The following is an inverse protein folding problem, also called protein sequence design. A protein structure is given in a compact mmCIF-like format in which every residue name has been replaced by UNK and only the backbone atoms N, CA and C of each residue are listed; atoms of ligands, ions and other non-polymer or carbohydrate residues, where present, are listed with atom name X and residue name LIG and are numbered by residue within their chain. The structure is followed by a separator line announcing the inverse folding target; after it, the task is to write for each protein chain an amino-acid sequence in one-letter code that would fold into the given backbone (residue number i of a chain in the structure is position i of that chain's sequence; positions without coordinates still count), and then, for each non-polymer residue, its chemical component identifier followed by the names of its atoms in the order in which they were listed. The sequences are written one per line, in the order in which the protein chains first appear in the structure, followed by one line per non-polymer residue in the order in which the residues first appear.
data_IF_650624305712
#
_entry.id   IF_650624305712
#
_cell.length_a   1.000
_cell.length_b   1.000
_cell.length_c   1.000
_cell.angle_alpha   90.00
_cell.angle_beta   90.00
_cell.angle_gamma   90.00
#
_symmetry.space_group_name_H-M   'P 1'
#
loop_
_entity.id
_entity.type
_entity.pdbx_description
1 polymer ?
#
# COMPACT_ATOMS: atom_id res chain seq x y z
N UNK A 1 -33.48 54.49 27.56
CA UNK A 1 -32.55 54.85 26.67
C UNK A 1 -31.27 53.84 27.44
N UNK A 2 -30.22 53.65 26.41
CA UNK A 2 -29.04 52.40 26.40
C UNK A 2 -29.91 51.24 25.36
N UNK A 3 -29.68 50.59 24.42
CA UNK A 3 -29.81 49.90 23.73
C UNK A 3 -29.10 48.69 23.75
N UNK A 4 -29.17 46.82 23.45
CA UNK A 4 -28.94 46.43 23.63
C UNK A 4 -27.66 45.87 22.38
N UNK A 5 -26.51 45.32 22.46
CA UNK A 5 -25.55 44.87 21.54
C UNK A 5 -25.73 43.55 21.08
N UNK A 6 -26.19 43.55 19.97
CA UNK A 6 -26.53 42.05 19.72
C UNK A 6 -25.65 41.82 18.67
N UNK A 7 -25.14 40.64 19.02
CA UNK A 7 -24.11 39.85 18.47
C UNK A 7 -24.02 39.11 16.83
N UNK A 8 -23.79 39.82 15.68
CA UNK A 8 -23.43 39.08 14.28
C UNK A 8 -23.20 37.78 14.60
N UNK A 9 -24.12 37.04 13.80
CA UNK A 9 -24.33 36.03 13.71
C UNK A 9 -23.29 35.45 12.33
N UNK A 10 -22.73 33.95 12.87
CA UNK A 10 -21.88 33.41 11.85
C UNK A 10 -22.79 33.49 10.74
N UNK A 11 -22.62 33.75 9.22
CA UNK A 11 -23.09 33.40 7.50
C UNK A 11 -22.35 32.21 7.43
N UNK A 12 -23.08 31.36 7.03
CA UNK A 12 -22.93 30.44 6.05
C UNK A 12 -22.11 30.75 5.16
N UNK A 13 -20.85 30.20 3.87
CA UNK A 13 -20.59 30.13 3.08
C UNK A 13 -20.93 28.92 2.06
N UNK A 14 -21.54 29.03 1.64
CA UNK A 14 -21.91 27.75 0.38
C UNK A 14 -20.69 27.76 -0.75
N UNK A 15 -19.90 26.63 -1.29
CA UNK A 15 -18.73 26.46 -1.94
C UNK A 15 -19.54 27.12 -3.44
N UNK A 16 -19.32 27.97 -4.07
CA UNK A 16 -20.04 28.04 -5.02
C UNK A 16 -19.31 29.35 -6.00
N UNK A 17 -17.90 29.29 -6.27
CA UNK A 17 -17.34 30.69 -7.40
C UNK A 17 -16.11 30.48 -6.74
N UNK A 18 -15.01 29.64 -7.49
CA UNK A 18 -13.69 29.70 -7.84
C UNK A 18 -13.37 30.37 -8.68
N UNK A 19 -13.59 31.76 -8.30
CA UNK A 19 -12.64 33.04 -9.00
C UNK A 19 -11.06 32.82 -9.24
N UNK A 20 -11.20 32.74 -10.49
CA UNK A 20 -9.15 32.58 -10.64
C UNK A 20 -8.90 34.20 -10.12
N UNK A 21 -8.35 34.06 -8.86
CA UNK A 21 -8.13 35.48 -8.87
C UNK A 21 -6.48 35.69 -9.31
N UNK A 22 -6.51 36.61 -10.51
CA UNK A 22 -5.29 37.14 -11.09
C UNK A 22 -4.80 38.51 -9.89
N UNK A 23 -4.01 38.73 -9.09
CA UNK A 23 -3.83 39.19 -7.90
C UNK A 23 -2.81 40.25 -8.78
N UNK A 24 -2.71 41.22 -10.06
CA UNK A 24 -2.24 42.39 -10.27
C UNK A 24 -1.83 43.39 -8.82
N UNK A 25 -0.61 43.06 -8.13
CA UNK A 25 -0.07 44.29 -7.44
C UNK A 25 0.85 45.18 -8.45
N UNK A 26 0.64 46.03 -8.89
CA UNK A 26 1.23 46.92 -9.28
C UNK A 26 1.83 48.11 -8.32
N UNK A 27 2.87 48.15 -7.52
CA UNK A 27 3.54 49.41 -6.53
C UNK A 27 4.30 49.75 -7.52
N UNK A 28 3.78 51.20 -7.89
CA UNK A 28 4.80 52.46 -8.77
C UNK A 28 5.41 52.71 -7.48
N UNK A 29 7.04 52.36 -7.88
CA UNK A 29 8.35 53.61 -7.33
C UNK A 29 8.77 54.44 -8.65
N UNK A 30 9.29 55.16 -7.77
CA UNK A 30 9.95 56.47 -8.53
C UNK A 30 11.47 55.94 -8.60
N UNK A 31 12.03 56.26 -9.71
CA UNK A 31 13.31 56.42 -9.44
C UNK A 31 13.85 54.97 -10.65
N UNK A 32 13.72 55.29 -11.82
CA UNK A 32 14.45 54.22 -12.86
C UNK A 32 15.79 54.06 -12.73
N UNK A 33 15.81 52.29 -12.33
CA UNK A 33 16.93 51.79 -12.91
C UNK A 33 16.97 50.47 -12.92
N UNK A 34 17.06 49.43 -13.95
CA UNK A 34 17.16 48.10 -14.24
C UNK A 34 15.74 47.21 -13.68
N UNK A 35 14.88 47.00 -14.32
CA UNK A 35 13.95 45.92 -14.59
C UNK A 35 14.53 44.37 -14.98
N UNK A 36 14.72 43.77 -14.05
CA UNK A 36 15.07 42.52 -13.61
C UNK A 36 13.79 42.11 -13.62
N UNK A 37 13.29 41.08 -14.97
CA UNK A 37 12.35 40.54 -14.93
C UNK A 37 12.05 39.70 -13.65
N UNK A 38 10.47 39.94 -13.13
CA UNK A 38 10.39 39.77 -12.03
C UNK A 38 9.81 37.86 -12.07
N UNK A 39 10.44 37.11 -12.20
CA UNK A 39 9.67 35.34 -12.40
C UNK A 39 8.50 35.27 -12.68
N UNK A 40 8.17 34.76 -13.86
CA UNK A 40 7.02 34.69 -14.48
C UNK A 40 6.18 33.80 -13.01
N UNK A 41 4.87 34.16 -12.34
CA UNK A 41 4.35 33.50 -11.52
C UNK A 41 3.86 31.90 -12.16
N UNK A 42 4.88 30.86 -11.80
CA UNK A 42 4.80 29.86 -12.29
C UNK A 42 3.07 29.00 -11.58
N UNK A 43 1.84 28.95 -12.63
CA UNK A 43 1.35 27.82 -12.13
C UNK A 43 1.27 27.32 -10.82
N UNK A 44 0.73 27.14 -9.33
CA UNK A 44 1.34 26.26 -8.54
C UNK A 44 -0.49 25.47 -8.09
N UNK A 45 -0.42 24.24 -8.70
CA UNK A 45 -1.52 23.28 -8.17
C UNK A 45 -1.03 22.38 -6.89
N UNK A 46 -2.31 22.70 -6.26
CA UNK A 46 -2.19 21.50 -4.95
C UNK A 46 -3.49 20.99 -5.15
N UNK A 47 -2.51 19.78 -4.11
CA UNK A 47 -3.12 18.46 -4.20
C UNK A 47 -3.41 18.00 -2.21
N UNK A 48 -3.85 17.20 -2.31
CA UNK A 48 -3.89 16.61 -0.87
C UNK A 48 -3.82 15.38 -0.81
N UNK A 49 -3.21 14.54 0.41
CA UNK A 49 -3.28 13.16 0.76
C UNK A 49 -4.33 13.22 2.24
N UNK A 50 -5.21 12.23 2.18
CA UNK A 50 -6.07 12.10 3.56
C UNK A 50 -5.89 10.58 3.76
N UNK A 51 -5.70 10.50 5.56
CA UNK A 51 -5.81 9.10 5.73
C UNK A 51 -7.09 8.63 5.57
N UNK A 52 -8.05 7.59 5.76
CA UNK A 52 -8.92 6.59 6.09
C UNK A 52 -8.73 5.26 6.75
N UNK A 53 -9.41 5.75 8.05
CA UNK A 53 -9.30 4.48 8.64
C UNK A 53 -9.97 3.58 8.45
N UNK A 54 -9.75 1.87 7.85
CA UNK A 54 -10.71 0.64 7.59
C UNK A 54 -10.61 0.03 8.74
N UNK A 55 -11.47 -0.56 9.46
CA UNK A 55 -12.19 -0.81 10.67
C UNK A 55 -10.90 -2.14 10.56
N UNK A 56 -10.21 -2.84 11.54
CA UNK A 56 -9.16 -3.96 11.15
C UNK A 56 -9.93 -5.27 11.03
N UNK A 57 -9.50 -5.95 9.88
CA UNK A 57 -10.90 -7.21 10.05
C UNK A 57 -10.42 -8.10 10.66
N UNK A 58 -10.98 -8.81 10.92
CA UNK A 58 -10.46 -10.50 12.29
C UNK A 58 -10.57 -11.32 10.81
N UNK A 59 -8.87 -11.61 9.91
CA UNK A 59 -9.19 -12.72 9.33
C UNK A 59 -7.96 -14.33 10.31
N UNK A 60 -9.21 -15.29 9.86
CA UNK A 60 -8.56 -16.22 10.48
C UNK A 60 -7.29 -16.47 9.90
N UNK A 61 -6.88 -16.36 8.43
CA UNK A 61 -5.55 -16.79 7.71
C UNK A 61 -4.98 -15.60 7.76
N UNK A 62 -3.68 -15.40 8.16
CA UNK A 62 -2.39 -14.13 8.41
C UNK A 62 -1.36 -14.46 7.93
N UNK A 63 -1.37 -15.64 6.54
CA UNK A 63 -0.26 -16.17 6.43
C UNK A 63 -0.42 -15.39 4.90
N UNK A 64 1.25 -15.37 3.88
CA UNK A 64 1.30 -15.27 2.55
C UNK A 64 0.81 -13.51 2.43
N UNK A 65 -0.29 -14.26 1.56
CA UNK A 65 -0.58 -11.95 1.13
C UNK A 65 -1.43 -11.83 2.26
N UNK A 66 -2.24 -12.64 3.22
CA UNK A 66 -2.95 -12.46 4.34
C UNK A 66 -2.18 -11.95 5.51
N UNK A 67 -0.87 -11.49 5.39
CA UNK A 67 -0.16 -10.85 6.75
C UNK A 67 -0.51 -9.28 6.27
N UNK A 68 -1.12 -8.84 5.02
CA UNK A 68 -1.69 -7.20 5.09
C UNK A 68 -3.15 -7.10 6.06
N UNK A 69 -3.34 -8.34 6.55
CA UNK A 69 -4.48 -7.82 7.51
C UNK A 69 -4.19 -8.04 9.27
N UNK A 70 -2.60 -8.50 9.19
CA UNK A 70 -2.27 -8.71 10.95
C UNK A 70 -2.07 -7.63 11.54
N UNK A 71 -3.36 -7.20 12.32
CA UNK A 71 -2.89 -6.33 12.83
C UNK A 71 -2.08 -5.75 14.07
N UNK A 72 -2.18 -6.92 14.96
CA UNK A 72 -1.40 -6.99 15.95
C UNK A 72 0.16 -7.10 15.34
N UNK A 73 0.74 -7.13 14.13
CA UNK A 73 2.22 -7.70 14.07
C UNK A 73 2.73 -6.10 13.00
N UNK A 74 1.48 -5.26 12.17
CA UNK A 74 1.98 -4.58 11.61
C UNK A 74 0.84 -3.52 11.22
N UNK A 75 0.92 -2.57 10.23
CA UNK A 75 0.09 -1.57 10.00
C UNK A 75 0.61 -1.73 8.75
N UNK A 76 -0.94 -0.88 8.12
CA UNK A 76 -0.66 -0.68 6.58
C UNK A 76 -0.96 0.52 6.06
N UNK A 77 -0.54 0.99 4.83
CA UNK A 77 -0.84 2.67 4.16
C UNK A 77 -1.16 2.49 3.10
N UNK A 78 -2.18 2.41 2.36
CA UNK A 78 -2.90 1.87 1.18
C UNK A 78 -3.29 2.98 0.02
N UNK A 79 -2.37 3.61 -0.65
CA UNK A 79 -2.73 4.68 -1.49
C UNK A 79 -3.90 4.25 -2.77
N UNK A 80 -5.17 4.82 -2.94
CA UNK A 80 -6.24 4.95 -3.75
C UNK A 80 -5.59 5.72 -4.95
N UNK A 81 -5.27 4.33 -5.70
CA UNK A 81 -5.06 5.39 -6.99
C UNK A 81 -5.14 4.25 -7.99
N UNK A 82 -5.86 4.58 -9.18
CA UNK A 82 -5.57 3.65 -10.32
C UNK A 82 -4.89 3.18 -11.16
N UNK A 83 -4.48 2.04 -11.56
CA UNK A 83 -3.13 1.76 -12.31
C UNK A 83 -3.67 2.88 -13.66
N UNK A 84 -4.17 3.00 -14.12
CA UNK A 84 -4.84 4.14 -15.34
C UNK A 84 -5.15 5.52 -15.00
N UNK A 85 -4.51 5.75 -13.87
CA UNK A 85 -5.17 7.31 -12.99
C UNK A 85 -4.80 8.42 -14.28
N UNK A 86 -5.02 9.17 -15.16
CA UNK A 86 -4.82 10.19 -15.26
C UNK A 86 -4.36 11.35 -14.18
N UNK A 87 -3.30 11.32 -13.91
CA UNK A 87 -2.80 12.47 -12.63
C UNK A 87 -3.12 13.64 -13.19
N UNK A 88 -4.10 14.25 -13.24
CA UNK A 88 -4.56 15.41 -13.88
C UNK A 88 -5.17 16.03 -12.61
N UNK A 89 -4.58 17.19 -12.03
CA UNK A 89 -4.84 17.29 -10.22
C UNK A 89 -6.16 18.15 -11.05
N UNK A 90 -6.79 18.87 -12.05
CA UNK A 90 -8.04 19.47 -12.57
C UNK A 90 -9.14 18.49 -12.44
N UNK A 91 -8.97 17.27 -12.68
CA UNK A 91 -9.84 16.14 -12.27
C UNK A 91 -9.91 15.70 -10.93
N UNK A 92 -8.98 15.49 -9.96
CA UNK A 92 -9.02 14.33 -9.15
C UNK A 92 -7.13 15.04 -8.05
N UNK A 93 -7.57 16.10 -7.45
CA UNK A 93 -6.84 16.67 -6.38
C UNK A 93 -6.81 16.14 -5.01
N UNK A 94 -7.04 15.11 -4.77
CA UNK A 94 -7.42 14.41 -3.11
C UNK A 94 -7.07 12.79 -3.39
N UNK A 95 -6.31 12.55 -3.09
CA UNK A 95 -5.70 11.22 -3.08
C UNK A 95 -6.08 10.41 -1.58
N UNK A 96 -6.50 9.79 -1.48
CA UNK A 96 -6.80 8.79 0.10
C UNK A 96 -5.80 7.70 -0.09
N UNK A 97 -5.74 7.83 1.12
CA UNK A 97 -5.11 6.37 2.59
C UNK A 97 -5.86 5.79 2.77
N UNK A 98 -5.75 4.35 2.92
CA UNK A 98 -6.53 3.73 3.68
C UNK A 98 -5.33 3.15 4.86
N UNK A 99 -5.55 3.16 5.91
CA UNK A 99 -4.65 2.30 7.15
C UNK A 99 -5.63 1.72 7.80
N UNK A 100 -5.34 0.69 8.63
CA UNK A 100 -5.66 -0.47 10.06
C UNK A 100 -4.75 0.80 11.14
N UNK A 101 -4.06 1.16 11.04
CA UNK A 101 -3.42 1.70 12.19
C UNK A 101 -5.04 2.15 13.32
N UNK A 102 -5.12 1.26 14.19
CA UNK A 102 -6.08 2.09 15.48
C UNK A 102 -5.42 2.84 16.27
N UNK A 103 -4.20 3.79 16.52
CA UNK A 103 -3.55 4.22 17.47
C UNK A 103 -3.51 5.51 16.78
N UNK A 104 -3.84 5.35 15.80
CA UNK A 104 -4.58 7.19 14.75
C UNK A 104 -5.26 7.79 14.86
N UNK A 105 -5.61 8.47 15.73
CA UNK A 105 -7.21 9.16 16.86
C UNK A 105 -8.01 9.38 15.95
N UNK A 106 -7.22 10.73 14.72
CA UNK A 106 -7.80 11.02 13.70
C UNK A 106 -7.30 11.03 12.65
N UNK A 107 -7.99 11.53 11.50
CA UNK A 107 -7.59 11.73 10.05
C UNK A 107 -6.91 12.82 9.58
N UNK A 108 -5.53 12.22 8.72
CA UNK A 108 -4.79 13.16 9.08
C UNK A 108 -5.01 13.95 7.19
N UNK A 109 -4.34 14.88 7.14
CA UNK A 109 -4.11 15.36 5.65
C UNK A 109 -3.27 16.09 5.83
N UNK A 110 -2.74 16.40 4.38
CA UNK A 110 -2.06 16.87 4.01
C UNK A 110 -2.07 17.86 2.80
N UNK A 111 -1.47 18.86 2.17
CA UNK A 111 -1.79 19.68 1.10
C UNK A 111 -0.14 19.60 0.63
N UNK A 112 -0.17 19.62 -0.87
CA UNK A 112 1.36 19.58 -1.35
C UNK A 112 1.09 20.51 -2.67
N UNK A 113 1.74 20.82 -3.22
CA UNK A 113 2.11 21.65 -4.22
C UNK A 113 3.30 20.81 -5.37
N UNK A 114 2.26 21.69 -7.31
CA UNK A 114 2.70 21.02 -7.89
C UNK A 114 2.68 21.90 -8.73
N UNK A 115 4.14 22.16 -9.58
CA UNK A 115 4.48 22.92 -10.48
C UNK A 115 3.80 22.57 -11.93
N UNK A 116 3.24 21.61 -11.47
CA UNK A 116 2.40 21.31 -13.24
C UNK A 116 0.99 20.79 -12.99
N UNK A 117 0.48 20.79 -14.29
CA UNK A 117 -1.07 20.40 -13.93
C UNK A 117 -1.19 18.78 -13.70
N UNK A 118 -0.12 18.20 -14.14
CA UNK A 118 0.07 16.68 -14.45
C UNK A 118 0.71 15.87 -13.29
N UNK A 119 0.62 15.51 -12.81
CA UNK A 119 1.69 15.43 -11.72
C UNK A 119 2.51 13.86 -12.07
N UNK A 120 3.60 14.16 -11.81
CA UNK A 120 4.45 13.26 -12.23
C UNK A 120 4.67 11.91 -11.00
N UNK A 121 4.46 10.51 -11.75
CA UNK A 121 3.79 9.88 -10.08
C UNK A 121 5.65 9.30 -9.76
N UNK A 122 6.60 9.95 -10.01
CA UNK A 122 8.16 9.52 -8.96
C UNK A 122 7.80 10.84 -7.84
N UNK A 123 7.11 11.56 -8.26
CA UNK A 123 6.85 12.91 -7.36
C UNK A 123 5.45 12.81 -6.23
N UNK A 124 4.29 12.16 -7.17
CA UNK A 124 3.22 11.68 -6.36
C UNK A 124 3.67 10.38 -5.18
N UNK A 125 4.49 9.45 -5.82
CA UNK A 125 5.15 8.46 -5.03
C UNK A 125 5.73 8.97 -3.96
N UNK A 126 6.47 9.98 -3.73
CA UNK A 126 7.42 10.80 -2.91
C UNK A 126 6.79 11.23 -2.08
N UNK A 127 5.88 12.47 -2.00
CA UNK A 127 5.53 12.98 -1.45
C UNK A 127 4.21 12.10 -0.80
N UNK A 128 3.43 11.30 -1.29
CA UNK A 128 2.80 9.93 -0.43
C UNK A 128 3.88 9.36 0.60
N UNK A 129 5.29 8.76 0.30
CA UNK A 129 5.88 8.30 1.42
C UNK A 129 6.29 9.71 2.69
N UNK A 130 6.77 10.53 2.02
CA UNK A 130 7.19 11.51 3.26
C UNK A 130 5.19 12.00 3.86
N UNK A 131 4.12 11.43 3.30
CA UNK A 131 3.04 12.01 4.10
C UNK A 131 3.14 10.84 4.83
N UNK A 132 3.27 9.86 5.16
CA UNK A 132 3.27 8.27 5.55
C UNK A 132 4.26 8.35 6.37
N UNK A 133 5.80 8.34 6.12
CA UNK A 133 6.47 8.63 7.64
C UNK A 133 6.68 9.96 8.36
N UNK A 134 5.63 10.68 7.94
CA UNK A 134 5.44 12.12 9.05
C UNK A 134 4.47 11.67 9.91
N UNK A 135 3.30 11.22 9.32
CA UNK A 135 2.32 10.22 10.61
C UNK A 135 2.93 8.91 10.90
N UNK A 136 3.77 8.20 10.54
CA UNK A 136 4.06 7.10 11.86
C UNK A 136 5.31 7.37 12.16
N UNK A 137 5.32 7.60 13.26
CA UNK A 137 6.50 8.46 14.30
C UNK A 137 7.24 6.84 14.51
N UNK A 138 7.31 5.65 13.94
CA UNK A 138 7.54 4.30 14.23
C UNK A 138 9.24 4.32 13.85
N UNK A 139 9.51 4.92 12.39
CA UNK A 139 10.46 4.72 11.89
C UNK A 139 11.40 6.12 12.54
N UNK A 140 12.76 5.88 13.03
CA UNK A 140 13.58 7.26 12.89
C UNK A 140 13.98 7.79 11.65
N UNK A 141 13.96 9.05 11.62
CA UNK A 141 14.16 9.86 10.59
C UNK A 141 15.12 9.36 9.27
N UNK A 142 16.49 9.09 10.14
CA UNK A 142 17.48 8.82 9.53
C UNK A 142 17.59 7.08 8.65
N UNK A 143 16.87 5.77 9.46
CA UNK A 143 16.23 5.33 8.80
C UNK A 143 15.38 5.52 7.33
N UNK A 144 14.50 6.61 7.74
CA UNK A 144 13.92 6.55 6.16
C UNK A 144 14.28 7.58 4.99
N UNK A 145 15.46 8.15 5.85
CA UNK A 145 16.41 8.89 4.72
C UNK A 145 17.44 8.03 3.75
N UNK A 146 17.68 6.19 4.62
CA UNK A 146 18.62 5.96 3.66
C UNK A 146 17.83 5.16 2.92
N UNK A 147 16.00 4.52 3.40
CA UNK A 147 15.79 3.82 2.44
C UNK A 147 14.93 4.17 1.66
N UNK A 148 14.30 5.95 1.47
CA UNK A 148 13.48 6.47 0.95
C UNK A 148 13.37 6.18 -0.68
N UNK A 149 14.57 6.82 -1.28
CA UNK A 149 15.00 6.59 -2.78
C UNK A 149 14.30 4.70 -3.47
N UNK A 150 14.99 3.70 -2.63
CA UNK A 150 14.65 2.58 -2.74
C UNK A 150 13.01 2.31 -2.32
N UNK A 151 12.29 2.86 -1.35
CA UNK A 151 10.92 2.41 -1.02
C UNK A 151 10.36 3.23 -2.21
N UNK A 152 10.33 4.32 -2.75
CA UNK A 152 9.78 5.31 -4.10
C UNK A 152 10.08 4.07 -5.14
N UNK A 153 11.10 3.86 -5.50
CA UNK A 153 11.32 2.86 -6.87
C UNK A 153 10.58 1.26 -6.72
N UNK A 154 10.60 0.56 -5.40
CA UNK A 154 9.51 -0.32 -5.20
C UNK A 154 8.29 -0.63 -5.35
N UNK A 155 7.59 1.15 -4.76
CA UNK A 155 6.31 1.52 -5.50
C UNK A 155 5.71 1.63 -6.57
N UNK A 156 6.58 1.93 -6.92
CA UNK A 156 6.77 2.46 -9.01
C UNK A 156 6.61 1.24 -9.76
N UNK A 157 7.92 0.08 -9.19
CA UNK A 157 7.88 -0.80 -9.78
C UNK A 157 6.49 -1.82 -9.68
N UNK A 158 6.21 -1.67 -8.31
CA UNK A 158 4.85 -2.70 -7.80
C UNK A 158 4.07 -1.83 -8.42
N UNK A 159 3.37 -0.59 -8.69
CA UNK A 159 2.60 -0.56 -9.94
C UNK A 159 2.67 -0.87 -10.83
N UNK A 160 3.66 -0.66 -11.50
CA UNK A 160 4.12 -1.43 -13.16
C UNK A 160 3.12 -2.82 -13.08
N UNK A 161 4.07 -4.09 -12.14
CA UNK A 161 3.65 -4.86 -11.66
C UNK A 161 2.48 -5.25 -12.08
N UNK A 162 1.52 -4.77 -10.72
CA UNK A 162 0.04 -4.43 -10.89
C UNK A 162 -0.80 -4.36 -12.34
N UNK A 163 -0.18 -3.00 -13.00
CA UNK A 163 -1.06 -2.80 -14.47
C UNK A 163 -0.77 -3.38 -15.42
N UNK A 164 0.42 -4.58 -15.59
CA UNK A 164 1.17 -5.40 -16.05
C UNK A 164 0.13 -6.96 -15.98
N UNK A 165 -0.27 -6.90 -14.70
CA UNK A 165 -0.79 -8.60 -14.31
C UNK A 165 -2.27 -8.30 -14.93
N UNK A 166 -3.05 -6.74 -14.49
CA UNK A 166 -4.25 -6.67 -14.77
C UNK A 166 -4.61 -6.73 -16.47
N UNK A 167 -3.66 -6.02 -16.94
CA UNK A 167 -3.18 -6.49 -18.66
C UNK A 167 -3.74 -8.25 -19.33
N UNK A 168 -2.31 -8.67 -18.39
CA UNK A 168 -2.27 -9.98 -19.12
C UNK A 168 -3.12 -11.28 -18.50
N UNK A 169 -3.50 -11.87 -19.48
CA UNK A 169 -4.17 -13.42 -18.97
C UNK A 169 -3.01 -14.37 -18.76
N UNK A 170 -1.63 -14.50 -18.84
CA UNK A 170 -1.01 -15.70 -18.74
C UNK A 170 -0.57 -15.78 -17.11
N UNK A 171 -1.28 -16.67 -16.94
CA UNK A 171 -0.68 -17.74 -15.48
C UNK A 171 -1.51 -17.46 -14.39
N UNK A 172 -2.21 -18.02 -13.08
CA UNK A 172 -2.51 -18.15 -12.07
C UNK A 172 -1.45 -17.29 -10.59
N UNK A 173 -0.85 -16.93 -11.19
CA UNK A 173 0.68 -15.92 -10.63
C UNK A 173 -0.62 -15.08 -10.06
N UNK A 174 -0.44 -14.55 -8.70
CA UNK A 174 -1.45 -13.36 -7.68
C UNK A 174 0.23 -12.72 -7.27
N UNK A 175 -0.19 -11.13 -7.85
CA UNK A 175 0.31 -10.37 -7.32
C UNK A 175 0.10 -9.19 -6.36
N UNK A 176 1.08 -9.27 -5.41
CA UNK A 176 0.72 -8.25 -3.88
C UNK A 176 0.38 -6.92 -4.70
N UNK A 177 -0.43 -6.02 -3.57
CA UNK A 177 -0.78 -4.94 -3.94
C UNK A 177 -0.10 -3.94 -2.77
N UNK A 178 0.97 -4.34 -2.53
CA UNK A 178 1.34 -3.77 -1.28
C UNK A 178 2.96 -4.00 -1.51
N UNK A 179 3.86 -3.83 -0.76
CA UNK A 179 5.40 -4.18 -0.36
C UNK A 179 5.46 -3.88 1.12
N UNK A 180 6.79 -4.59 2.27
CA UNK A 180 6.56 -4.83 2.81
C UNK A 180 8.24 -3.89 3.63
N UNK A 181 8.02 -3.08 4.11
CA UNK A 181 9.44 -2.17 5.20
C UNK A 181 9.70 -2.75 6.48
N UNK A 182 10.84 -2.92 6.43
CA UNK A 182 10.82 -3.49 8.29
C UNK A 182 11.98 -2.68 8.31
N UNK A 183 12.46 -2.31 9.71
CA UNK A 183 13.64 -2.07 10.11
C UNK A 183 13.68 -2.13 12.03
N UNK A 184 14.18 -2.80 12.25
CA UNK A 184 14.12 -3.50 13.48
C UNK A 184 12.80 -4.07 14.19
N UNK A 185 12.42 -4.09 14.64
CA UNK A 185 11.10 -4.48 15.67
C UNK A 185 9.90 -4.15 14.53
N UNK A 186 9.47 -2.88 14.14
CA UNK A 186 8.74 -2.44 13.30
C UNK A 186 8.34 -2.78 11.70
N UNK A 187 7.25 -2.94 11.37
CA UNK A 187 6.54 -3.35 10.33
C UNK A 187 5.76 -2.87 9.55
N UNK A 188 6.19 -2.18 8.11
CA UNK A 188 4.84 -1.26 7.59
C UNK A 188 4.69 -2.05 6.35
N UNK A 189 3.47 -2.10 5.83
CA UNK A 189 2.57 -2.22 4.46
C UNK A 189 2.44 -0.88 3.69
N UNK A 190 3.30 -0.67 2.97
CA UNK A 190 3.05 0.51 1.82
C UNK A 190 2.61 -0.15 0.41
N UNK A 191 1.38 0.83 -0.06
CA UNK A 191 0.72 0.32 -1.72
C UNK A 191 -0.25 0.28 -1.83
N UNK A 192 -0.49 0.06 -2.75
CA UNK A 192 -2.17 0.63 -3.71
C UNK A 192 -3.56 -0.17 -3.62
N UNK A 193 -4.51 0.80 -2.65
CA UNK A 193 -5.56 -0.13 -2.07
C UNK A 193 -6.80 -0.31 -3.67
N UNK A 194 -7.24 -1.77 -3.46
CA UNK A 194 -8.38 -1.89 -4.26
C UNK A 194 -9.30 -2.67 -3.15
N UNK A 195 -10.34 -1.72 -3.65
CA UNK A 195 -11.55 -2.38 -2.36
C UNK A 195 -12.56 -3.74 -2.98
N UNK A 196 -12.57 -4.23 -2.06
CA UNK A 196 -12.83 -5.87 -2.61
C UNK A 196 -14.16 -5.65 -3.49
N UNK A 197 -15.53 -5.00 -3.28
CA UNK A 197 -16.50 -4.99 -4.19
C UNK A 197 -17.36 -3.74 -3.81
N UNK A 198 -18.19 -3.38 -3.73
CA UNK A 198 -19.46 -2.15 -3.81
C UNK A 198 -19.70 -2.47 -2.05
N UNK A 199 -19.96 -3.43 -1.92
CA UNK A 199 -20.36 -4.16 -0.42
C UNK A 199 -19.18 -4.45 0.41
N UNK A 200 -18.27 -4.29 0.33
CA UNK A 200 -16.85 -5.11 0.82
C UNK A 200 -15.76 -3.74 1.05
N UNK A 201 -15.41 -2.81 1.62
CA UNK A 201 -14.29 -1.56 1.76
C UNK A 201 -13.16 -2.10 1.85
N UNK A 202 -12.90 -3.68 2.32
CA UNK A 202 -12.28 -4.51 2.91
C UNK A 202 -10.91 -4.13 1.48
N UNK A 203 -9.30 -3.67 1.86
CA UNK A 203 -8.64 -4.27 0.63
C UNK A 203 -8.38 -5.50 -0.05
N UNK A 204 -8.26 -5.90 -1.00
CA UNK A 204 -7.74 -6.48 -1.66
C UNK A 204 -6.13 -6.85 -1.13
N UNK A 205 -5.76 -7.73 -0.74
CA UNK A 205 -4.28 -8.35 -0.91
C UNK A 205 -3.48 -8.54 -1.76
N UNK A 206 -4.03 -9.38 -2.92
CA UNK A 206 -3.43 -9.10 -4.43
C UNK A 206 -4.64 -8.62 -5.54
N UNK A 207 -3.87 -8.78 -6.87
CA UNK A 207 -4.69 -8.90 -7.71
C UNK A 207 -4.02 -9.93 -8.63
N UNK A 208 -5.25 -10.49 -9.91
CA UNK A 208 -5.32 -11.58 -10.36
C UNK A 208 -5.27 -10.75 -12.17
N UNK A 209 -5.20 -11.60 -12.86
CA UNK A 209 -5.67 -11.66 -14.50
C UNK A 209 -7.10 -10.88 -14.44
N UNK A 210 -7.33 -10.18 -15.68
CA UNK A 210 -8.46 -9.60 -16.45
C UNK A 210 -9.67 -8.53 -14.86
N UNK A 211 -9.08 -7.38 -14.48
CA UNK A 211 -9.11 -6.68 -13.44
C UNK A 211 -10.23 -7.65 -12.45
N UNK A 212 -9.24 -8.72 -11.81
CA UNK A 212 -9.92 -9.44 -10.41
C UNK A 212 -9.28 -9.17 -9.19
N UNK A 213 -9.49 -8.90 -8.19
CA UNK A 213 -9.41 -8.91 -6.88
C UNK A 213 -10.64 -8.40 -6.20
N UNK A 214 -10.04 -9.36 -4.71
CA UNK A 214 -11.25 -9.61 -4.08
C UNK A 214 -10.05 -9.81 -2.60
N UNK A 215 -11.12 -9.27 -1.51
CA UNK A 215 -10.07 -9.53 -0.16
C UNK A 215 -10.41 -10.90 0.00
N UNK A 216 -9.64 -11.22 1.31
CA UNK A 216 -9.77 -12.73 1.90
C UNK A 216 -10.64 -13.00 2.28
N UNK A 217 -11.69 -12.91 3.15
CA UNK A 217 -13.02 -13.27 3.02
C UNK A 217 -13.80 -13.63 1.63
N UNK A 218 -13.89 -12.71 0.74
CA UNK A 218 -14.64 -13.49 -0.69
C UNK A 218 -13.61 -13.45 -1.66
N UNK A 219 -12.83 -13.65 -1.84
CA UNK A 219 -11.73 -14.96 -2.25
C UNK A 219 -12.04 -16.14 -2.15
N UNK A 220 -13.04 -16.57 -3.41
CA UNK A 220 -13.76 -17.75 -3.47
C UNK A 220 -12.06 -18.54 -4.67
N UNK A 221 -11.45 -19.50 -4.00
CA UNK A 221 -10.31 -19.76 -5.25
C UNK A 221 -11.63 -20.67 -5.73
N UNK A 222 -10.88 -20.40 -7.29
CA UNK A 222 -11.87 -20.50 -8.48
C UNK A 222 -12.08 -22.70 -8.47
N UNK A 223 -12.91 -22.91 -8.44
CA UNK A 223 -13.34 -24.46 -8.28
C UNK A 223 -12.80 -25.19 -9.52
N UNK A 224 -10.84 -25.88 -9.52
CA UNK A 224 -10.88 -26.32 -10.85
C UNK A 224 -9.45 -26.25 -10.66
N UNK A 225 -8.81 -25.39 -9.87
CA UNK A 225 -7.34 -25.51 -9.22
C UNK A 225 -7.44 -25.53 -8.01
N UNK A 226 -7.53 -26.94 -7.18
CA UNK A 226 -7.16 -27.20 -5.98
C UNK A 226 -5.40 -26.62 -6.04
N UNK A 227 -5.08 -25.59 -5.92
CA UNK A 227 -3.60 -25.43 -5.51
C UNK A 227 -3.78 -26.50 -4.40
N UNK A 228 -2.77 -27.43 -4.70
CA UNK A 228 -2.44 -27.92 -3.64
C UNK A 228 -1.62 -27.15 -2.31
N UNK A 229 -2.15 -26.12 -2.41
CA UNK A 229 -2.02 -25.58 -0.59
C UNK A 229 -1.83 -26.60 0.29
N UNK A 230 -0.97 -27.53 0.26
CA UNK A 230 -0.67 -28.69 1.58
C UNK A 230 -1.01 -27.32 3.39
N UNK A 231 -2.47 -27.37 3.04
CA UNK A 231 -3.24 -27.61 4.39
C UNK A 231 -2.54 -28.80 4.85
N UNK A 232 -1.69 -29.29 5.75
CA UNK A 232 -1.36 -29.89 6.45
C UNK A 232 -2.92 -30.50 7.32
N UNK A 233 -4.07 -30.48 6.26
CA UNK A 233 -4.94 -31.43 7.13
C UNK A 233 -4.45 -32.46 7.62
N UNK A 234 -4.10 -32.88 8.90
CA UNK A 234 -4.02 -33.91 9.88
C UNK A 234 -4.87 -34.56 8.98
N UNK A 235 -3.02 -35.71 8.59
CA UNK A 235 -3.59 -36.65 8.27
C UNK A 235 -3.65 -37.76 9.48
N UNK A 236 -4.97 -38.59 9.36
CA UNK A 236 -4.82 -39.53 10.48
C UNK A 236 -3.81 -40.34 9.65
N UNK A 237 -2.37 -40.92 9.95
CA UNK A 237 -1.53 -41.40 9.98
C UNK A 237 -2.13 -43.17 10.44
N UNK A 238 -2.91 -43.50 9.44
CA UNK A 238 -3.23 -44.98 9.79
C UNK A 238 -1.50 -45.02 9.03
N UNK A 239 -0.79 -46.03 9.72
CA UNK A 239 0.50 -46.60 9.60
C UNK A 239 1.37 -47.28 8.29
N UNK A 240 1.77 -46.59 7.51
CA UNK A 240 2.09 -47.58 6.04
C UNK A 240 3.33 -47.32 6.41
N UNK A 241 4.26 -47.90 7.06
CA UNK A 241 5.79 -47.72 6.87
C UNK A 241 6.69 -48.02 5.70
N UNK A 242 6.51 -47.23 4.68
CA UNK A 242 7.55 -47.36 3.28
C UNK A 242 8.60 -46.46 3.75
N UNK A 243 9.78 -46.66 3.86
CA UNK A 243 10.92 -45.69 3.44
C UNK A 243 11.23 -45.65 1.87
N UNK A 244 10.55 -44.37 1.47
CA UNK A 244 11.03 -44.41 0.04
C UNK A 244 12.21 -44.31 -0.50
N UNK A 245 13.04 -45.20 -1.34
CA UNK A 245 13.85 -44.68 -2.25
C UNK A 245 14.12 -44.06 -2.98
N UNK A 246 15.01 -42.77 -2.84
CA UNK A 246 15.07 -41.54 -4.04
C UNK A 246 16.17 -42.04 -5.07
N UNK A 247 15.94 -42.16 -6.23
CA UNK A 247 17.25 -41.45 -7.33
C UNK A 247 18.07 -40.38 -7.30
N UNK A 248 19.03 -40.31 -6.81
CA UNK A 248 19.98 -38.91 -6.94
C UNK A 248 21.13 -39.13 -8.09
N UNK A 249 21.14 -38.13 -8.74
CA UNK A 249 22.10 -38.09 -9.80
C UNK A 249 22.75 -36.61 -9.71
N UNK A 250 24.02 -37.24 -9.59
CA UNK A 250 25.03 -35.89 -9.67
C UNK A 250 25.71 -35.58 -11.13
N UNK A 251 25.47 -34.22 -11.35
CA UNK A 251 25.67 -33.61 -12.54
C UNK A 251 26.79 -33.11 -12.42
N UNK A 252 27.64 -33.23 -11.35
CA UNK A 252 29.00 -32.53 -11.24
C UNK A 252 29.96 -34.22 -11.68
N UNK A 253 29.79 -35.68 -10.92
CA UNK A 253 30.34 -36.90 -10.97
C UNK A 253 30.37 -37.09 -12.24
N UNK A 254 28.49 -37.10 -12.58
CA UNK A 254 27.77 -38.00 -13.77
C UNK A 254 27.63 -39.34 -13.19
N UNK A 255 27.21 -39.42 -12.19
CA UNK A 255 26.94 -40.77 -11.24
C UNK A 255 25.41 -40.82 -10.82
N UNK A 256 24.72 -41.63 -11.08
CA UNK A 256 23.31 -42.27 -10.23
C UNK A 256 23.66 -43.11 -9.14
N UNK A 257 22.93 -42.53 -7.68
CA UNK A 257 22.74 -43.99 -7.00
C UNK A 257 21.68 -43.59 -6.28
N UNK A 258 21.42 -44.54 -5.72
CA UNK A 258 19.92 -44.51 -4.76
C UNK A 258 20.19 -44.41 -3.27
N UNK A 259 19.34 -43.79 -2.61
CA UNK A 259 19.38 -43.15 -1.41
C UNK A 259 18.27 -43.90 -0.69
N UNK A 260 18.23 -44.48 0.32
CA UNK A 260 17.05 -44.83 1.53
C UNK A 260 17.57 -43.35 2.23
N UNK A 261 16.08 -42.67 2.62
CA UNK A 261 15.64 -41.62 3.18
C UNK A 261 15.26 -42.02 4.66
N UNK A 262 16.01 -42.98 5.72
CA UNK A 262 15.79 -43.13 6.59
C UNK A 262 14.58 -42.22 7.96
N UNK A 263 13.69 -42.06 8.55
CA UNK A 263 13.46 -40.73 9.03
C UNK A 263 13.63 -41.25 10.27
N UNK A 264 14.60 -39.89 11.15
CA UNK A 264 14.96 -40.40 12.30
C UNK A 264 13.74 -40.65 13.00
N UNK A 265 14.06 -41.14 14.37
CA UNK A 265 13.03 -41.67 15.05
C UNK A 265 12.74 -40.75 16.32
N UNK A 266 12.36 -40.06 16.89
CA UNK A 266 12.31 -39.71 18.30
C UNK A 266 12.43 -40.70 19.50
N UNK A 267 13.27 -40.22 20.41
CA UNK A 267 13.72 -41.15 20.99
C UNK A 267 12.80 -41.05 22.44
N UNK A 268 12.03 -42.19 22.74
CA UNK A 268 11.46 -42.72 23.58
C UNK A 268 12.37 -42.85 24.68
N UNK A 269 12.21 -41.79 25.51
CA UNK A 269 13.13 -41.74 27.21
C UNK A 269 12.04 -43.23 27.48
N UNK A 270 13.02 -44.33 28.52
CA UNK A 270 12.35 -45.27 29.05
C UNK A 270 11.52 -44.78 30.23
N UNK A 271 10.23 -45.46 30.27
CA UNK A 271 9.58 -45.30 31.53
C UNK A 271 10.29 -46.47 32.50
N UNK A 272 10.75 -46.00 33.24
CA UNK A 272 10.90 -47.00 34.63
C UNK A 272 9.48 -47.61 34.97
N UNK A 273 9.60 -48.47 35.59
CA UNK A 273 8.39 -49.25 36.03
C UNK A 273 8.83 -48.84 37.79
#
# INVERSE_FOLDING_TARGET
MTPLNILPSFGKINPSDASVSKSHVTVLDKDGYNKKSLHKIRNIFAYSFQTHKLNPYIVSDTRGSGTLYNTKKSRYFLMELHPNADLCLTKKNSFNVYTNDIDMLNDHQRIFNSTSKKVNLNYLIGTYLAFIFSINRQFSPDTVKKYFKRLRQLLIDKLVAIKNRLSYSAKNRQTKTYIRFSSGTHVIYLGFYFRCSDTCTQPAAFVLPNNQWQCNKHFTPVPGLRSKTTQRKGKDYKTVNFNPWKEVHSTRLGLKYNVIVKRYNEWKGKNNS
#
